data_IF_132997102979
#
_entry.id   IF_132997102979
#
_cell.length_a   1.000
_cell.length_b   1.000
_cell.length_c   1.000
_cell.angle_alpha   90.00
_cell.angle_beta   90.00
_cell.angle_gamma   90.00
#
_symmetry.space_group_name_H-M   'P 1'
#
loop_
_entity.id
_entity.type
_entity.pdbx_description
1 polymer ?
#
# COMPACT_ATOMS: atom_id res chain seq x y z
N UNK A 1 3.47 -27.24 -1.57
CA UNK A 1 4.06 -26.01 -1.40
C UNK A 1 3.79 -25.15 -1.67
N UNK A 2 3.54 -24.17 -1.26
CA UNK A 2 2.86 -22.74 -2.02
C UNK A 2 3.24 -22.37 -2.93
N UNK A 3 2.52 -22.61 -4.39
CA UNK A 3 3.41 -21.69 -5.38
C UNK A 3 2.69 -20.45 -5.61
N UNK A 4 3.99 -19.57 -4.88
CA UNK A 4 3.44 -17.78 -4.80
C UNK A 4 4.30 -17.77 -6.50
N UNK A 5 3.24 -16.92 -7.09
CA UNK A 5 3.81 -16.71 -8.34
C UNK A 5 5.57 -15.42 -8.26
N UNK A 6 6.23 -16.26 -9.03
CA UNK A 6 7.42 -15.88 -9.33
C UNK A 6 7.57 -15.15 -10.25
N UNK A 7 8.47 -13.89 -10.70
CA UNK A 7 8.19 -13.03 -11.79
C UNK A 7 7.07 -13.15 -12.25
N UNK A 8 6.18 -12.41 -11.91
CA UNK A 8 4.94 -11.76 -13.13
C UNK A 8 5.23 -11.12 -13.96
N UNK A 9 4.77 -11.37 -15.32
CA UNK A 9 4.78 -10.13 -16.24
C UNK A 9 3.63 -8.77 -15.84
N UNK A 10 3.24 -8.88 -14.99
CA UNK A 10 2.26 -7.97 -14.49
C UNK A 10 2.69 -7.18 -13.57
N UNK A 11 3.96 -7.62 -12.77
CA UNK A 11 4.93 -6.65 -12.11
C UNK A 11 4.67 -4.83 -12.30
N UNK A 12 4.99 -4.42 -13.53
CA UNK A 12 4.91 -2.94 -13.47
C UNK A 12 3.38 -2.51 -12.93
N UNK A 13 2.23 -3.30 -13.32
CA UNK A 13 0.95 -3.04 -13.45
C UNK A 13 0.70 -2.77 -11.42
N UNK A 14 0.86 -3.61 -11.15
CA UNK A 14 1.17 -3.82 -9.65
C UNK A 14 2.08 -3.00 -8.91
N UNK A 15 3.28 -2.47 -9.45
CA UNK A 15 3.92 -1.10 -8.68
C UNK A 15 2.96 0.44 -8.96
N UNK A 16 2.38 0.43 -10.84
CA UNK A 16 1.53 1.55 -10.69
C UNK A 16 0.43 1.58 -9.58
N UNK A 17 -0.29 0.69 -9.36
CA UNK A 17 -1.28 0.82 -8.31
C UNK A 17 -1.00 0.80 -7.11
N UNK A 18 0.15 0.29 -6.62
CA UNK A 18 1.24 0.86 -5.20
C UNK A 18 1.27 2.36 -4.82
N UNK A 19 2.05 2.77 -6.67
CA UNK A 19 2.49 4.22 -6.56
C UNK A 19 1.38 5.13 -6.64
N UNK A 20 0.02 4.94 -7.26
CA UNK A 20 -1.13 5.76 -7.34
C UNK A 20 -1.55 5.80 -6.03
N UNK A 21 -1.93 4.49 -4.86
CA UNK A 21 -2.31 4.82 -3.55
C UNK A 21 -1.27 5.71 -2.66
N UNK A 22 -0.17 5.54 -2.53
CA UNK A 22 0.75 5.87 -2.08
C UNK A 22 0.89 7.69 -2.44
N UNK A 23 0.53 8.06 -3.59
CA UNK A 23 0.62 9.23 -3.98
C UNK A 23 -0.90 10.04 -3.56
N UNK A 24 -2.18 9.15 -3.78
CA UNK A 24 -3.15 9.61 -2.80
C UNK A 24 -3.25 9.77 -0.93
N UNK A 25 -2.34 9.22 -0.67
CA UNK A 25 -2.61 9.01 0.39
C UNK A 25 -1.47 10.25 0.74
N UNK A 26 -0.63 10.75 0.22
CA UNK A 26 0.23 11.60 0.47
C UNK A 26 -0.28 13.43 0.19
N UNK A 27 -0.58 12.97 -1.56
CA UNK A 27 -1.90 14.32 -1.42
C UNK A 27 -2.81 14.85 -0.11
N UNK A 28 -3.41 13.86 0.02
CA UNK A 28 -4.66 13.64 1.26
C UNK A 28 -4.19 13.89 2.17
N UNK A 29 -2.59 14.08 2.73
CA UNK A 29 -1.77 13.93 3.39
C UNK A 29 -1.13 15.87 3.97
N UNK A 30 -1.21 16.21 2.32
CA UNK A 30 -0.21 17.59 2.23
C UNK A 30 -1.26 18.68 2.51
N UNK A 31 -2.43 18.52 1.77
CA UNK A 31 -4.01 18.93 1.68
C UNK A 31 -4.49 19.32 3.32
N UNK A 32 -4.55 17.70 3.80
CA UNK A 32 -5.25 17.72 5.03
C UNK A 32 -4.21 18.52 5.91
N UNK A 33 -3.15 18.66 5.99
CA UNK A 33 -2.35 19.53 6.93
C UNK A 33 -2.53 20.44 6.54
N UNK A 34 -2.55 21.52 5.60
CA UNK A 34 -3.35 22.78 5.20
C UNK A 34 -4.61 23.53 5.18
N UNK A 35 -5.92 22.09 5.32
CA UNK A 35 -6.70 22.20 5.82
C UNK A 35 -6.48 22.51 7.65
N UNK A 36 -6.32 21.99 7.97
CA UNK A 36 -5.84 21.91 9.83
C UNK A 36 -4.66 22.43 10.21
N UNK A 37 -4.10 23.25 9.67
CA UNK A 37 -2.72 23.61 10.54
C UNK A 37 -3.07 24.90 11.36
N UNK A 38 -4.47 25.28 11.40
CA UNK A 38 -4.99 26.11 11.97
C UNK A 38 -5.50 25.46 13.76
N UNK A 39 -5.58 24.30 13.76
CA UNK A 39 -5.89 23.25 14.53
C UNK A 39 -5.24 22.92 15.83
N UNK A 40 -6.22 22.67 16.82
CA UNK A 40 -5.49 22.02 17.64
C UNK A 40 -4.98 20.29 16.91
N UNK A 41 -4.03 19.71 17.59
CA UNK A 41 -3.27 18.59 16.90
C UNK A 41 -4.21 17.53 16.45
N UNK A 42 -5.37 17.04 17.58
CA UNK A 42 -6.62 16.22 18.12
C UNK A 42 -7.36 17.23 17.88
N UNK A 43 -7.88 17.96 16.96
CA UNK A 43 -9.09 18.40 16.64
C UNK A 43 -9.60 17.70 16.14
N UNK A 44 -11.26 17.79 16.75
CA UNK A 44 -12.17 16.84 16.15
C UNK A 44 -13.12 17.63 15.13
N UNK A 45 -12.50 18.83 14.59
CA UNK A 45 -13.50 19.38 14.06
C UNK A 45 -13.74 18.72 12.34
N UNK A 46 -14.63 19.21 11.92
CA UNK A 46 -15.39 18.55 10.76
C UNK A 46 -14.86 18.57 9.59
N UNK A 47 -13.40 18.64 9.53
CA UNK A 47 -12.55 18.73 8.11
C UNK A 47 -13.02 17.30 7.59
N UNK A 48 -13.21 17.80 6.09
CA UNK A 48 -13.36 16.47 5.02
C UNK A 48 -11.94 16.81 3.58
N UNK A 49 -11.14 15.89 3.07
CA UNK A 49 -10.01 16.20 2.53
C UNK A 49 -10.69 15.06 1.33
N UNK A 50 -10.59 14.73 0.17
CA UNK A 50 -10.77 14.01 -0.58
C UNK A 50 -11.72 12.29 -0.10
N UNK A 51 -12.37 13.18 0.39
CA UNK A 51 -13.38 12.50 1.29
C UNK A 51 -13.55 11.23 2.20
N UNK A 52 -12.39 12.16 2.91
CA UNK A 52 -11.77 11.24 3.95
C UNK A 52 -11.86 12.52 5.28
N UNK A 53 -12.49 12.27 6.16
CA UNK A 53 -12.45 13.35 7.79
C UNK A 53 -10.99 13.10 7.98
N UNK A 54 -10.46 14.71 8.35
CA UNK A 54 -9.09 14.17 8.68
C UNK A 54 -9.15 15.61 10.49
N UNK A 55 -8.05 15.28 10.36
CA UNK A 55 -7.28 16.01 11.85
C UNK A 55 -5.89 16.70 11.76
N UNK A 56 -4.85 17.43 12.09
CA UNK A 56 -3.83 17.49 11.83
C UNK A 56 -2.99 16.20 12.12
N UNK A 57 -2.53 15.37 13.32
CA UNK A 57 -2.19 14.36 13.72
C UNK A 57 -2.02 13.43 12.28
N UNK A 58 -3.70 13.08 11.84
CA UNK A 58 -3.84 12.06 10.86
C UNK A 58 -3.35 12.68 9.36
N UNK A 59 -3.35 13.69 9.15
CA UNK A 59 -2.79 14.32 8.11
C UNK A 59 -1.31 14.35 7.92
N UNK A 60 -0.76 14.18 8.77
CA UNK A 60 0.81 14.19 8.78
C UNK A 60 1.20 12.96 8.92
N UNK A 61 0.46 11.98 9.71
CA UNK A 61 0.64 10.55 9.67
C UNK A 61 0.72 9.95 8.31
N UNK A 62 -0.65 10.37 7.75
CA UNK A 62 -0.55 10.35 6.16
C UNK A 62 0.36 10.78 5.02
N UNK A 63 0.84 11.79 5.60
CA UNK A 63 2.29 13.04 4.86
C UNK A 63 2.79 11.89 4.84
N UNK A 64 3.69 11.43 5.82
CA UNK A 64 5.05 10.39 6.18
C UNK A 64 4.48 8.83 5.34
N UNK A 65 3.65 8.78 5.47
CA UNK A 65 3.25 6.76 5.04
C UNK A 65 3.06 6.98 3.51
N UNK A 66 2.55 8.20 3.07
CA UNK A 66 2.42 8.71 1.68
C UNK A 66 3.82 8.86 1.15
N UNK A 67 4.74 9.61 1.38
CA UNK A 67 6.38 9.39 1.15
C UNK A 67 6.71 8.04 1.05
N UNK A 68 6.61 7.08 2.06
CA UNK A 68 7.10 5.86 2.85
C UNK A 68 6.77 4.74 1.36
N UNK A 69 5.66 5.19 0.97
CA UNK A 69 5.26 4.15 -0.27
C UNK A 69 5.33 4.63 -1.03
N UNK A 70 5.69 6.23 -1.67
CA UNK A 70 6.03 6.54 -3.12
C UNK A 70 7.55 6.13 -2.97
N UNK A 71 8.38 6.51 -1.93
CA UNK A 71 9.62 5.84 -1.97
C UNK A 71 9.76 4.35 -2.18
N UNK A 72 9.06 3.44 -1.59
CA UNK A 72 8.77 1.75 -2.30
C UNK A 72 8.55 1.65 -3.77
N UNK A 73 7.91 2.78 -3.90
CA UNK A 73 6.99 2.34 -5.56
C UNK A 73 8.14 2.84 -6.72
N UNK A 74 8.99 3.58 -6.30
CA UNK A 74 10.25 4.10 -6.71
C UNK A 74 11.83 3.00 -6.83
N UNK A 75 12.16 2.29 -5.91
CA UNK A 75 12.94 1.86 -5.91
C UNK A 75 12.35 0.23 -6.68
N UNK A 76 13.39 0.11 -7.94
CA UNK A 76 13.39 -1.05 -8.66
C UNK A 76 13.72 -2.85 -8.10
N UNK A 77 14.44 -2.28 -6.61
CA UNK A 77 14.77 -4.05 -5.75
C UNK A 77 13.48 -4.49 -4.94
N UNK A 78 14.16 -5.68 -4.39
CA UNK A 78 13.03 -6.22 -3.55
C UNK A 78 12.43 -5.72 -2.62
N UNK A 79 13.01 -4.63 -2.47
CA UNK A 79 12.21 -3.52 -1.35
C UNK A 79 10.69 -3.45 -1.53
N UNK A 80 10.65 -3.29 -3.13
CA UNK A 80 9.01 -2.60 -3.12
C UNK A 80 8.20 -3.71 -2.72
N UNK A 81 8.56 -4.91 -2.53
CA UNK A 81 7.84 -6.24 -2.50
C UNK A 81 7.40 -6.32 -0.90
N UNK A 82 8.58 -5.95 -0.48
CA UNK A 82 8.06 -6.36 1.47
C UNK A 82 7.69 -5.11 1.69
N UNK A 83 7.94 -3.63 1.32
CA UNK A 83 6.63 -2.59 1.61
C UNK A 83 5.61 -2.66 1.62
N UNK A 84 5.37 -3.01 0.14
CA UNK A 84 3.41 -3.04 -0.21
C UNK A 84 3.20 -3.96 0.50
N UNK A 85 3.31 -5.28 1.10
CA UNK A 85 3.32 -6.34 1.84
C UNK A 85 3.22 -6.48 3.30
N UNK A 86 4.48 -5.57 4.31
CA UNK A 86 4.10 -5.00 5.19
C UNK A 86 3.33 -3.61 5.50
N UNK A 87 3.00 -2.60 4.25
CA UNK A 87 2.00 -2.03 4.24
C UNK A 87 0.89 -2.24 4.31
N UNK A 88 0.52 -3.25 3.61
CA UNK A 88 -0.42 -3.67 3.40
C UNK A 88 -1.54 -4.51 4.67
N UNK A 89 -0.43 -5.10 5.02
CA UNK A 89 -0.45 -5.69 7.09
C UNK A 89 -1.00 -4.99 7.75
N UNK A 90 -0.64 -3.79 7.99
CA UNK A 90 -0.27 -2.28 8.33
C UNK A 90 -1.68 -1.92 8.14
N UNK A 91 -1.98 -1.32 7.23
CA UNK A 91 -3.76 -0.54 6.52
C UNK A 91 -4.53 -1.83 6.63
N UNK A 92 -4.52 -2.97 6.78
CA UNK A 92 -5.81 -4.02 7.33
C UNK A 92 -5.87 -3.84 8.58
N UNK A 93 -4.58 -4.10 9.70
CA UNK A 93 -4.53 -3.86 11.04
C UNK A 93 -5.62 -2.75 11.41
N UNK A 94 -4.82 -1.45 10.95
CA UNK A 94 -4.98 -0.17 11.64
C UNK A 94 -6.18 -0.08 11.01
N UNK A 95 -7.28 -0.82 9.51
CA UNK A 95 -8.43 0.04 9.50
C UNK A 95 -9.53 -1.18 10.30
N UNK A 96 -8.69 -2.52 10.72
CA UNK A 96 -9.90 -2.88 12.12
C UNK A 96 -9.75 -2.29 13.07
N UNK A 97 -8.62 -1.73 13.62
CA UNK A 97 -8.91 -0.63 14.75
C UNK A 97 -9.38 0.87 14.77
N UNK A 98 -9.11 1.11 13.61
CA UNK A 98 -9.99 2.50 13.77
C UNK A 98 -11.60 2.18 13.40
N UNK A 99 -11.96 0.75 12.63
CA UNK A 99 -13.50 0.47 12.95
C UNK A 99 -14.28 0.36 14.57
N UNK A 100 -12.95 -0.33 15.32
CA UNK A 100 -13.30 -0.78 16.97
C UNK A 100 -13.59 0.60 17.39
N UNK A 101 -12.66 1.37 17.30
CA UNK A 101 -12.22 2.91 17.61
C UNK A 101 -13.63 3.67 17.51
N UNK A 102 -13.77 3.86 16.58
CA UNK A 102 -15.25 4.74 16.01
C UNK A 102 -16.45 5.03 16.12
N UNK A 103 -16.57 4.68 17.78
CA UNK A 103 -18.04 5.04 18.82
C UNK A 103 -17.15 4.90 20.10
N UNK A 104 -15.84 5.35 20.19
CA UNK A 104 -15.24 5.01 21.43
C UNK A 104 -14.85 6.91 21.86
N UNK A 105 -14.42 7.42 22.76
CA UNK A 105 -14.17 8.23 23.55
C UNK A 105 -12.24 7.94 22.57
N UNK A 106 -11.59 6.83 22.43
CA UNK A 106 -10.57 6.60 21.69
C UNK A 106 -10.12 6.94 19.96
N UNK A 107 -11.27 7.45 19.26
CA UNK A 107 -11.09 8.19 18.49
C UNK A 107 -10.76 9.73 18.36
N UNK A 108 -9.74 9.55 18.90
CA UNK A 108 -8.88 11.19 18.65
C UNK A 108 -8.35 11.71 17.49
N UNK A 109 -8.63 10.57 16.53
CA UNK A 109 -7.81 11.05 15.43
C UNK A 109 -8.94 11.39 14.12
N UNK A 110 -10.18 11.43 15.07
CA UNK A 110 -11.52 11.83 14.03
C UNK A 110 -11.97 10.79 12.72
N UNK A 111 -11.39 9.70 13.08
CA UNK A 111 -11.72 8.44 11.92
C UNK A 111 -13.05 8.37 11.95
N UNK A 112 -13.71 8.10 10.43
CA UNK A 112 -14.97 8.39 10.03
C UNK A 112 -14.90 6.74 9.29
N UNK A 113 -16.35 6.40 8.87
CA UNK A 113 -16.49 5.05 8.06
C UNK A 113 -15.73 5.20 7.03
N UNK A 114 -15.38 6.06 6.18
CA UNK A 114 -15.14 6.56 4.67
C UNK A 114 -13.52 6.17 5.00
N UNK A 115 -13.07 6.50 6.23
CA UNK A 115 -11.40 6.65 6.54
C UNK A 115 -11.28 5.04 6.85
N UNK A 116 -12.17 4.27 6.97
CA UNK A 116 -12.29 3.08 7.74
C UNK A 116 -11.95 1.98 6.55
N UNK A 117 -13.28 2.07 5.24
CA UNK A 117 -13.61 1.74 4.40
C UNK A 117 -11.82 2.14 3.27
N UNK A 118 -11.55 3.20 3.04
CA UNK A 118 -10.34 3.26 2.25
C UNK A 118 -9.19 2.97 2.62
N UNK A 119 -8.96 3.03 3.65
CA UNK A 119 -7.89 1.97 4.80
C UNK A 119 -7.99 0.48 4.14
N UNK A 120 -9.02 0.22 4.92
CA UNK A 120 -8.97 -1.48 3.95
C UNK A 120 -9.03 -1.71 2.77
N UNK A 121 -9.57 -0.81 1.86
CA UNK A 121 -9.20 -1.22 0.45
C UNK A 121 -7.85 -1.06 0.09
N UNK A 122 -7.07 0.12 0.42
CA UNK A 122 -5.44 0.11 0.49
C UNK A 122 -4.90 -0.85 1.41
N UNK A 123 -5.23 -1.33 2.57
CA UNK A 123 -4.64 -3.03 2.77
C UNK A 123 -4.73 -4.13 2.05
N UNK A 124 -5.76 -4.34 1.44
CA UNK A 124 -6.08 -5.26 0.63
C UNK A 124 -5.20 -5.02 -0.91
N UNK A 125 -5.49 -4.09 -1.65
CA UNK A 125 -4.60 -3.95 -2.79
C UNK A 125 -2.86 -4.02 -2.49
N UNK A 126 -2.65 -3.20 -1.65
CA UNK A 126 -1.21 -3.23 -1.17
C UNK A 126 -0.60 -4.39 -0.69
N UNK A 127 -1.63 -5.45 0.71
CA UNK A 127 -1.39 -7.07 -0.01
C UNK A 127 -1.50 -7.79 -1.23
N UNK A 128 -2.08 -7.57 -1.98
CA UNK A 128 -2.21 -8.12 -3.16
C UNK A 128 -0.88 -7.80 -4.19
N UNK A 129 -0.33 -6.66 -4.39
CA UNK A 129 0.55 -6.24 -4.75
C UNK A 129 1.61 -6.84 -4.59
N UNK A 130 1.82 -6.94 -2.88
CA UNK A 130 3.29 -7.43 -2.19
C UNK A 130 3.00 -9.01 -2.41
N UNK A 131 1.93 -9.56 -2.19
CA UNK A 131 1.94 -11.14 -2.45
C UNK A 131 2.53 -11.31 -4.15
N UNK A 132 2.18 -10.76 -4.50
CA UNK A 132 2.36 -11.13 -6.51
C UNK A 132 3.81 -10.50 -6.89
N UNK A 133 4.38 -9.14 -6.24
CA UNK A 133 5.47 -8.88 -6.54
C UNK A 133 6.78 -9.55 -5.67
N UNK A 134 6.79 -10.60 -5.66
CA UNK A 134 7.83 -11.22 -5.15
C UNK A 134 8.66 -11.53 -6.42
N UNK A 135 10.44 -11.37 -6.03
CA UNK A 135 11.66 -11.68 -6.74
C UNK A 135 11.75 -12.78 -6.42
N UNK A 136 12.21 -14.10 -6.89
CA UNK A 136 12.86 -14.86 -6.77
C UNK A 136 14.60 -14.87 -7.01
N UNK A 137 15.00 -16.03 -5.98
CA UNK A 137 16.65 -15.63 -6.38
C UNK A 137 17.22 -15.72 -7.65
N UNK A 138 18.45 -15.10 -8.04
CA UNK A 138 19.25 -15.13 -9.62
C UNK A 138 19.08 -17.06 -9.77
N UNK A 139 19.04 -17.59 -9.24
CA UNK A 139 19.33 -19.38 -9.43
C UNK A 139 17.56 -19.57 -9.76
N UNK A 140 16.72 -19.42 -9.24
CA UNK A 140 15.30 -19.27 -9.77
C UNK A 140 15.19 -18.66 -11.03
N UNK A 141 15.59 -17.67 -10.89
CA UNK A 141 15.20 -16.73 -12.65
C UNK A 141 16.08 -17.56 -13.63
N UNK A 142 17.33 -18.07 -13.52
CA UNK A 142 18.07 -18.67 -14.39
C UNK A 142 17.60 -20.26 -14.20
N UNK A 143 16.80 -20.86 -13.59
CA UNK A 143 16.79 -22.58 -13.69
C UNK A 143 15.07 -22.09 -14.21
N UNK A 144 14.48 -21.17 -14.39
CA UNK A 144 12.98 -20.54 -15.06
C UNK A 144 13.86 -20.68 -16.86
N UNK A 145 14.77 -19.33 -16.75
CA UNK A 145 15.22 -19.60 -18.24
C UNK A 145 15.53 -20.36 -19.25
N UNK A 146 16.46 -21.80 -18.29
CA UNK A 146 16.55 -23.10 -18.82
C UNK A 146 15.61 -23.97 -18.90
N UNK A 147 14.45 -23.68 -18.09
CA UNK A 147 13.16 -24.99 -18.74
C UNK A 147 12.39 -23.78 -19.85
N UNK A 148 12.14 -22.95 -19.79
CA UNK A 148 11.83 -22.22 -21.05
C UNK A 148 12.45 -22.30 -22.22
N UNK A 149 13.96 -22.66 -21.96
CA UNK A 149 14.50 -23.23 -23.15
C UNK A 149 14.80 -24.38 -23.52
N UNK A 150 14.65 -25.19 -22.64
CA UNK A 150 14.60 -26.66 -22.79
C UNK A 150 14.47 -26.83 -24.15
N UNK A 151 14.75 -28.19 -24.97
CA UNK A 151 14.45 -28.15 -26.72
C UNK A 151 13.82 -29.53 -26.69
N UNK A 152 12.17 -29.24 -26.54
CA UNK A 152 11.32 -30.11 -26.66
C UNK A 152 10.90 -30.03 -28.35
N UNK A 153 11.86 -28.94 -29.15
CA UNK A 153 11.22 -28.93 -30.63
C UNK A 153 12.38 -29.54 -31.20
N UNK A 154 12.91 -30.43 -31.14
CA UNK A 154 14.27 -30.70 -32.09
C UNK A 154 13.36 -32.79 -32.22
N UNK A 155 12.85 -33.16 -31.19
CA UNK A 155 12.17 -34.93 -31.28
C UNK A 155 10.78 -34.43 -32.32
N UNK A 156 10.36 -33.97 -32.76
CA UNK A 156 9.59 -34.02 -34.48
C UNK A 156 9.84 -33.80 -35.36
N UNK A 157 11.10 -33.43 -36.29
CA UNK A 157 11.27 -33.16 -37.28
C UNK A 157 11.68 -34.56 -38.20
#
# INVERSE_FOLDING_TARGET
>A
MAHFPVNHPARPIYRVLSGIIGLYIFVFGVWGVVQTAGEPLFGRGSHWVLGLRTNLAFSLASVIFGAFLLVGASRRTNLGHYMNLTAGIVFLVTSILMMSLLQTEGNFLNFSMSTVIVSMIFGLVLLGTGLYDKIGTPEHAEQERQRRNHPVSEAHR
#
